data_IF_041399275029
#
_entry.id   IF_041399275029
#
_cell.length_a   1.000
_cell.length_b   1.000
_cell.length_c   1.000
_cell.angle_alpha   90.00
_cell.angle_beta   90.00
_cell.angle_gamma   90.00
#
_symmetry.space_group_name_H-M   'P 1'
#
loop_
_entity.id
_entity.type
_entity.pdbx_description
1 polymer ?
#
# COMPACT_ATOMS: atom_id res chain seq x y z
N UNK A 1 15.23 13.25 -5.95
CA UNK A 1 14.45 13.08 -6.77
C UNK A 1 14.33 11.44 -6.88
N UNK A 2 15.02 10.67 -6.66
CA UNK A 2 14.99 9.27 -6.29
C UNK A 2 14.31 8.76 -5.21
N UNK A 3 14.29 9.35 -4.09
CA UNK A 3 12.92 9.15 -2.83
C UNK A 3 11.38 9.18 -3.31
N UNK A 4 11.16 10.39 -4.05
CA UNK A 4 10.26 11.11 -4.19
C UNK A 4 9.13 9.83 -4.97
N UNK A 5 10.23 9.91 -6.20
CA UNK A 5 9.73 8.29 -7.03
C UNK A 5 9.04 7.57 -6.15
N UNK A 6 10.15 6.75 -5.28
CA UNK A 6 9.70 5.51 -4.46
C UNK A 6 8.58 5.79 -3.55
N UNK A 7 7.88 6.78 -3.23
CA UNK A 7 7.33 6.89 -2.81
C UNK A 7 5.96 6.94 -3.18
N UNK A 8 5.40 7.41 -4.34
CA UNK A 8 4.66 7.61 -5.51
C UNK A 8 4.54 5.93 -6.36
N UNK A 9 5.57 5.24 -6.47
CA UNK A 9 5.96 4.40 -7.29
C UNK A 9 4.84 3.23 -7.28
N UNK A 10 4.59 2.84 -5.93
CA UNK A 10 3.74 1.83 -5.34
C UNK A 10 2.27 2.13 -5.52
N UNK A 11 1.49 3.41 -5.86
CA UNK A 11 0.68 3.41 -5.98
C UNK A 11 0.26 3.75 -7.39
N UNK A 12 1.12 4.31 -7.88
CA UNK A 12 1.27 4.17 -9.24
C UNK A 12 1.00 2.32 -9.93
N UNK A 13 1.96 1.88 -9.45
CA UNK A 13 1.54 0.39 -9.93
C UNK A 13 0.02 -0.29 -9.32
N UNK A 14 -0.44 0.37 -8.36
CA UNK A 14 -1.53 -0.41 -7.91
C UNK A 14 -2.70 0.23 -8.61
N UNK A 15 -2.81 1.71 -9.38
CA UNK A 15 -3.85 2.34 -10.07
C UNK A 15 -3.75 1.43 -11.29
N UNK A 16 -2.71 1.08 -11.83
CA UNK A 16 -2.25 0.41 -13.22
C UNK A 16 -2.65 -0.78 -13.09
N UNK A 17 -2.48 -1.42 -12.19
CA UNK A 17 -2.97 -2.82 -12.05
C UNK A 17 -4.43 -2.76 -12.34
N UNK A 18 -5.02 -1.61 -11.57
CA UNK A 18 -6.67 -1.54 -11.13
C UNK A 18 -7.40 -1.45 -12.83
N UNK A 19 -6.59 -0.54 -13.41
CA UNK A 19 -6.73 0.32 -14.98
C UNK A 19 -6.63 -1.15 -15.94
N UNK A 20 -6.02 -1.42 -15.38
CA UNK A 20 -5.33 -2.64 -16.75
C UNK A 20 -6.58 -4.13 -16.66
N UNK A 21 -6.63 -3.79 -15.20
CA UNK A 21 -8.06 -5.06 -15.10
C UNK A 21 -9.30 -5.04 -15.07
N UNK A 22 -9.76 -3.90 -15.16
CA UNK A 22 -11.16 -3.27 -15.44
C UNK A 22 -11.38 -3.40 -16.94
N UNK A 23 -10.58 -2.89 -17.72
CA UNK A 23 -10.57 -3.13 -19.22
C UNK A 23 -11.36 -4.77 -19.26
N UNK A 24 -11.30 -6.11 -18.47
CA UNK A 24 -11.11 -7.18 -19.13
C UNK A 24 -12.82 -7.28 -18.16
N UNK A 25 -13.35 -7.75 -18.70
CA UNK A 25 -15.11 -7.77 -17.68
C UNK A 25 -15.52 -9.06 -17.50
N UNK A 26 -14.56 -10.16 -17.16
CA UNK A 26 -14.89 -11.21 -16.73
C UNK A 26 -13.44 -11.76 -15.89
N UNK A 27 -12.40 -10.88 -15.33
CA UNK A 27 -11.25 -10.63 -14.60
C UNK A 27 -11.81 -10.74 -13.36
N UNK A 28 -11.27 -12.12 -12.49
CA UNK A 28 -11.40 -12.30 -11.23
C UNK A 28 -9.87 -11.70 -10.74
N UNK A 29 -9.02 -11.04 -11.48
CA UNK A 29 -7.59 -10.45 -11.03
C UNK A 29 -8.04 -9.63 -9.76
N UNK A 30 -9.01 -8.88 -10.13
CA UNK A 30 -9.18 -7.84 -8.96
C UNK A 30 -9.44 -8.20 -7.69
N UNK A 31 -9.85 -9.38 -7.53
CA UNK A 31 -9.98 -9.92 -6.09
C UNK A 31 -8.07 -10.66 -5.34
N UNK A 32 -8.11 -10.86 -6.57
CA UNK A 32 -6.40 -11.51 -6.06
C UNK A 32 -5.20 -9.61 -5.66
N UNK A 33 -5.94 -8.82 -6.10
CA UNK A 33 -5.34 -7.46 -6.29
C UNK A 33 -5.69 -6.76 -4.62
N UNK A 34 -6.93 -7.47 -4.16
CA UNK A 34 -7.82 -7.16 -2.63
C UNK A 34 -7.17 -7.50 -1.89
N UNK A 35 -6.94 -9.12 -2.32
CA UNK A 35 -6.07 -10.24 -0.87
C UNK A 35 -4.92 -10.15 -1.22
N UNK A 36 -4.16 -9.63 -1.99
CA UNK A 36 -2.59 -9.46 -1.67
C UNK A 36 -1.83 -8.76 -2.12
N UNK A 37 -2.58 -8.14 -3.74
CA UNK A 37 -1.37 -6.93 -4.01
C UNK A 37 -1.10 -6.12 -3.06
N UNK A 38 -2.80 -5.66 -3.29
CA UNK A 38 -2.51 -4.66 -2.09
C UNK A 38 -2.40 -3.81 -0.80
N UNK A 39 -2.70 -5.35 0.35
CA UNK A 39 -2.04 -5.21 1.38
C UNK A 39 0.30 -5.64 1.46
N UNK A 40 0.17 -6.12 0.55
CA UNK A 40 1.48 -5.98 0.18
C UNK A 40 2.27 -4.88 -0.40
N UNK A 41 1.51 -4.03 -1.20
CA UNK A 41 1.87 -2.44 -1.35
C UNK A 41 1.79 -1.56 -0.50
N UNK A 42 1.01 -1.54 0.66
CA UNK A 42 1.12 -1.07 1.74
C UNK A 42 2.11 -1.60 2.72
N UNK A 43 2.52 -2.89 2.63
CA UNK A 43 3.95 -3.35 3.46
C UNK A 43 4.94 -2.72 2.99
N UNK A 44 5.39 -2.87 1.86
CA UNK A 44 6.36 -1.99 0.73
C UNK A 44 6.38 -0.87 0.99
N UNK A 45 4.75 0.06 1.19
CA UNK A 45 5.57 1.48 1.27
C UNK A 45 5.81 1.66 2.80
N UNK A 46 5.52 0.98 3.58
CA UNK A 46 6.18 1.03 4.73
C UNK A 46 7.65 0.46 4.62
N UNK A 47 8.39 0.03 4.44
CA UNK A 47 9.51 -0.41 4.29
C UNK A 47 10.38 1.07 3.75
N UNK A 48 9.69 1.57 2.56
CA UNK A 48 10.44 2.28 1.87
C UNK A 48 10.27 3.84 2.41
N UNK A 49 9.17 3.98 3.19
CA UNK A 49 9.15 5.42 3.96
C UNK A 49 9.42 5.56 5.16
N UNK A 50 10.16 4.12 6.05
CA UNK A 50 10.85 3.92 7.60
C UNK A 50 10.75 5.35 7.93
N UNK A 51 11.80 5.65 7.16
CA UNK A 51 12.61 6.96 7.71
C UNK A 51 11.77 8.24 8.24
N UNK A 52 10.68 8.19 7.62
CA UNK A 52 9.96 9.54 7.44
C UNK A 52 8.63 9.37 7.53
N UNK A 53 7.80 10.20 8.77
CA UNK A 53 6.82 9.32 9.14
C UNK A 53 5.53 10.65 8.17
N UNK A 54 6.00 11.69 7.35
CA UNK A 54 5.57 12.45 6.35
C UNK A 54 4.92 11.69 5.34
N UNK A 55 6.79 11.37 4.73
CA UNK A 55 6.76 10.67 3.54
C UNK A 55 5.32 8.86 3.49
N UNK A 56 5.74 8.37 4.56
CA UNK A 56 4.72 7.59 4.84
C UNK A 56 3.60 7.62 4.69
N UNK A 57 2.79 8.97 5.52
CA UNK A 57 1.56 8.84 5.68
C UNK A 57 1.11 9.55 4.04
N UNK A 58 2.13 10.67 3.58
CA UNK A 58 1.14 10.94 2.01
C UNK A 58 1.59 9.70 0.98
N UNK A 59 2.61 8.96 1.40
CA UNK A 59 2.18 7.63 0.13
C UNK A 59 1.28 6.55 0.64
N UNK A 60 0.62 6.69 1.66
CA UNK A 60 -0.68 5.80 2.43
C UNK A 60 -2.15 6.63 1.60
N UNK A 61 -2.06 7.57 1.95
CA UNK A 61 -2.65 9.11 1.51
C UNK A 61 -2.99 8.20 -0.09
N UNK A 62 -1.95 8.78 -0.79
CA UNK A 62 -1.72 8.21 -2.08
C UNK A 62 -1.85 6.80 -2.66
N UNK A 63 -1.75 5.63 -2.11
CA UNK A 63 -2.06 4.06 -2.60
C UNK A 63 -3.60 3.97 -1.75
N UNK A 64 -4.24 4.91 -1.13
CA UNK A 64 -5.54 4.71 -0.53
C UNK A 64 -6.11 5.44 -1.49
N UNK A 65 -6.07 6.63 -2.12
CA UNK A 65 -6.69 7.29 -3.33
C UNK A 65 -6.36 6.25 -4.84
N UNK A 66 -5.40 5.46 -4.75
CA UNK A 66 -4.93 4.94 -6.19
C UNK A 66 -5.96 3.53 -6.28
N UNK A 67 -6.65 3.10 -4.99
CA UNK A 67 -7.39 2.14 -5.15
C UNK A 67 -9.10 2.34 -4.99
N UNK A 68 -9.32 3.41 -3.69
CA UNK A 68 -10.47 3.83 -3.79
C UNK A 68 -11.43 4.40 -5.15
N UNK A 69 -10.71 4.90 -5.44
CA UNK A 69 -11.23 6.28 -6.90
C UNK A 69 -11.84 5.16 -7.85
N UNK A 70 -10.77 4.14 -8.60
CA UNK A 70 -11.21 3.45 -9.53
C UNK A 70 -11.94 2.23 -9.51
N UNK A 71 -12.07 1.83 -7.95
CA UNK A 71 -12.51 0.49 -8.25
C UNK A 71 -13.97 1.13 -7.37
N UNK A 72 -14.10 2.53 -6.96
CA UNK A 72 -15.64 2.88 -6.77
C UNK A 72 -16.19 3.44 -8.28
N UNK A 73 -15.29 3.98 -9.11
CA UNK A 73 -15.77 3.77 -10.73
C UNK A 73 -15.47 3.00 -11.87
N UNK A 74 -15.22 2.23 -11.10
CA UNK A 74 -15.11 1.02 -12.38
C UNK A 74 -15.32 -0.01 -12.19
N UNK A 75 -15.34 -0.74 -11.02
CA UNK A 75 -16.06 -2.17 -10.86
C UNK A 75 -17.54 -1.98 -10.02
N UNK A 76 -18.08 -0.79 -9.34
CA UNK A 76 -19.44 -0.19 -8.62
C UNK A 76 -19.50 -1.41 -7.61
N UNK A 77 -18.10 -1.76 -6.94
CA UNK A 77 -17.98 -3.03 -5.20
C UNK A 77 -18.49 -1.45 -4.45
N UNK A 78 -19.04 -2.29 -3.71
CA UNK A 78 -19.33 -0.96 -2.28
C UNK A 78 -18.25 -0.67 -1.90
N UNK A 79 -18.28 0.26 -0.69
CA UNK A 79 -17.51 0.55 -0.20
C UNK A 79 -16.02 -0.62 0.33
N UNK A 80 -15.23 -0.18 -0.45
CA UNK A 80 -14.06 -0.89 0.05
C UNK A 80 -12.85 -0.13 1.08
N UNK A 81 -13.59 0.80 1.53
CA UNK A 81 -13.12 1.20 3.00
C UNK A 81 -12.69 0.88 3.87
N UNK A 82 -13.17 -0.57 4.38
CA UNK A 82 -13.18 -1.44 5.64
C UNK A 82 -11.52 -1.96 5.03
N UNK A 83 -11.55 -2.35 3.76
CA UNK A 83 -10.44 -3.15 3.29
C UNK A 83 -9.66 -2.27 3.40
N UNK A 84 -9.15 -0.89 3.37
CA UNK A 84 -8.25 0.30 3.39
C UNK A 84 -7.89 0.29 4.41
N UNK A 85 -9.03 0.17 5.68
CA UNK A 85 -8.29 0.04 7.30
C UNK A 85 -7.58 -0.90 7.54
N UNK A 86 -7.85 -2.30 6.74
CA UNK A 86 -7.25 -3.27 7.63
C UNK A 86 -5.32 -3.51 6.80
N UNK A 87 -5.70 -2.53 5.57
CA UNK A 87 -4.38 -2.55 5.18
C UNK A 87 -3.42 -1.52 5.91
N UNK A 88 -3.70 -0.14 6.37
CA UNK A 88 -3.27 0.71 6.66
C UNK A 88 -2.99 -0.27 8.53
N UNK A 89 -3.68 -1.23 9.28
CA UNK A 89 -3.51 -1.30 10.35
C UNK A 89 -2.19 -2.58 10.47
N UNK A 90 -2.23 -3.61 8.97
CA UNK A 90 -1.12 -4.42 8.43
C UNK A 90 0.07 -3.16 8.23
N UNK A 91 0.14 -2.29 7.84
CA UNK A 91 1.32 -1.01 7.86
C UNK A 91 2.05 -0.74 9.15
N UNK A 92 1.04 -0.57 9.97
CA UNK A 92 0.96 -0.20 11.15
C UNK A 92 1.95 -1.47 12.29
N UNK A 93 1.49 -2.57 11.70
CA UNK A 93 2.33 -3.31 12.82
C UNK A 93 3.53 -3.77 11.91
N UNK A 94 3.79 -3.71 10.72
CA UNK A 94 4.99 -3.96 10.00
C UNK A 94 6.00 -2.98 10.39
N UNK A 95 5.59 -1.25 10.79
CA UNK A 95 6.20 -0.40 10.95
C UNK A 95 6.60 -0.75 12.59
N UNK A 96 5.88 -1.28 13.45
CA UNK A 96 6.37 -1.74 14.88
C UNK A 96 7.48 -2.96 14.79
N UNK A 97 7.06 -4.31 13.88
CA UNK A 97 8.08 -5.10 14.12
C UNK A 97 9.53 -4.94 13.49
N UNK A 98 9.39 -3.64 12.30
CA UNK A 98 11.24 -2.99 11.87
C UNK A 98 11.48 -1.81 13.11
N UNK A 99 10.79 -1.24 13.89
CA UNK A 99 11.75 -0.44 14.81
C UNK A 99 12.07 -1.85 15.72
N UNK A 100 11.22 -2.55 16.01
CA UNK A 100 11.75 -3.76 17.44
C UNK A 100 12.83 -4.31 16.82
N UNK A 101 12.94 -5.13 15.55
CA UNK A 101 14.25 -5.09 15.09
C UNK A 101 15.22 -4.33 15.15
N UNK A 102 15.17 -2.90 14.96
CA UNK A 102 16.23 -2.05 14.75
C UNK A 102 16.59 -1.34 16.03
N UNK A 103 16.12 -1.92 17.25
CA UNK A 103 16.47 -1.75 18.42
C UNK A 103 16.97 -3.14 19.13
N UNK A 104 16.71 -4.06 18.61
CA UNK A 104 17.30 -5.11 18.89
C UNK A 104 18.84 -5.20 18.49
N UNK A 105 19.05 -4.97 17.02
CA UNK A 105 20.62 -4.84 16.10
C UNK A 105 21.08 -3.76 16.95
N UNK A 106 20.74 -2.67 17.39
CA UNK A 106 21.45 -1.60 17.93
C UNK A 106 22.03 -1.97 19.25
N UNK A 107 21.80 -2.90 19.94
CA UNK A 107 22.00 -3.73 21.67
C UNK A 107 22.97 -4.73 21.54
N UNK A 108 22.91 -5.46 19.81
CA UNK A 108 23.55 -6.41 20.08
C UNK A 108 25.47 -5.81 19.50
N UNK A 109 25.26 -4.70 18.58
CA UNK A 109 26.21 -4.05 17.89
C UNK A 109 27.30 -3.29 19.02
N UNK A 110 26.46 -3.01 20.34
CA UNK A 110 27.37 -2.60 21.82
C UNK A 110 27.75 -3.51 22.46
#
# INVERSE_FOLDING_TARGET
MKKILSIVLPSVLTYLFIFIDSNFPYSKWILIGIYILFPIMFIVQTIISFKSIKNMSLGFLLLSLSIILPINEWYKMGSIIPAIIVYLLLAGITYLFIAVVNIIKRRCEK
#
